data_IF_371251969751
#
_entry.id   IF_371251969751
#
_cell.length_a   1.000
_cell.length_b   1.000
_cell.length_c   1.000
_cell.angle_alpha   90.00
_cell.angle_beta   90.00
_cell.angle_gamma   90.00
#
_symmetry.space_group_name_H-M   'P 1'
#
loop_
_entity.id
_entity.type
_entity.pdbx_description
1 polymer ?
#
# COMPACT_ATOMS: atom_id res chain seq x y z
N UNK A 1 -21.28 -23.82 -25.87
CA UNK A 1 -20.60 -24.48 -24.43
C UNK A 1 -19.49 -25.16 -24.21
N UNK A 2 -18.65 -23.91 -23.53
CA UNK A 2 -19.13 -23.73 -21.80
C UNK A 2 -18.82 -22.35 -21.90
N UNK A 3 -19.65 -21.70 -21.20
CA UNK A 3 -19.39 -20.50 -19.89
C UNK A 3 -18.40 -20.90 -18.79
N UNK A 4 -17.74 -20.40 -18.24
CA UNK A 4 -16.95 -19.67 -17.37
C UNK A 4 -16.42 -18.97 -16.42
N UNK A 5 -17.89 -18.00 -16.16
CA UNK A 5 -17.54 -17.38 -14.77
C UNK A 5 -16.43 -17.12 -13.74
N UNK A 6 -16.09 -15.53 -14.18
CA UNK A 6 -14.91 -15.47 -13.18
C UNK A 6 -15.37 -14.21 -12.31
N UNK A 7 -16.05 -15.21 -11.38
CA UNK A 7 -16.73 -14.28 -9.98
C UNK A 7 -15.74 -13.88 -9.34
N UNK A 8 -15.98 -12.96 -8.28
CA UNK A 8 -15.57 -12.71 -6.86
C UNK A 8 -14.23 -12.41 -6.07
N UNK A 9 -13.21 -11.90 -6.64
CA UNK A 9 -12.50 -11.57 -5.18
C UNK A 9 -13.00 -10.22 -4.26
N UNK A 10 -13.96 -11.07 -3.27
CA UNK A 10 -14.13 -10.52 -2.32
C UNK A 10 -13.59 -10.13 -1.20
N UNK A 11 -12.72 -8.98 -1.04
CA UNK A 11 -11.58 -9.46 0.04
C UNK A 11 -12.56 -8.41 1.16
N UNK A 12 -13.02 -9.34 2.13
CA UNK A 12 -13.54 -9.16 3.36
C UNK A 12 -12.29 -9.87 4.25
N UNK A 13 -12.42 -8.46 4.91
CA UNK A 13 -11.41 -8.35 6.40
C UNK A 13 -11.94 -9.29 7.49
N UNK A 14 -11.65 -10.53 7.70
CA UNK A 14 -12.35 -11.24 8.52
C UNK A 14 -11.00 -10.92 10.10
N UNK A 15 -11.34 -10.48 11.12
CA UNK A 15 -11.47 -10.41 12.32
C UNK A 15 -11.81 -12.10 13.66
N UNK A 16 -10.39 -12.29 13.39
CA UNK A 16 -10.75 -13.50 14.70
C UNK A 16 -11.32 -13.31 15.76
N UNK A 17 -11.80 -13.56 16.31
CA UNK A 17 -12.52 -13.76 17.93
C UNK A 17 -12.21 -14.30 19.02
N UNK A 18 -11.09 -13.77 20.25
CA UNK A 18 -11.24 -14.00 21.52
C UNK A 18 -10.21 -13.00 22.49
N UNK A 19 -10.70 -11.98 22.83
CA UNK A 19 -10.34 -12.01 24.18
C UNK A 19 -11.05 -11.04 24.92
N UNK A 20 -11.85 -12.05 26.38
CA UNK A 20 -12.39 -11.18 27.67
C UNK A 20 -11.12 -11.46 28.56
N UNK A 21 -10.99 -10.11 29.13
CA UNK A 21 -11.32 -10.20 30.50
C UNK A 21 -12.14 -9.52 31.06
N UNK A 22 -13.11 -9.69 32.31
CA UNK A 22 -13.83 -9.24 33.09
C UNK A 22 -12.70 -7.85 34.11
N UNK A 23 -13.53 -6.93 34.28
CA UNK A 23 -12.78 -6.07 35.62
C UNK A 23 -14.01 -4.56 35.49
N UNK A 24 -14.72 -4.99 36.97
CA UNK A 24 -15.53 -4.07 37.70
C UNK A 24 -15.20 -2.55 37.42
N UNK A 25 -15.97 -1.63 36.44
CA UNK A 25 -15.53 -0.36 36.53
C UNK A 25 -16.88 0.43 36.63
N UNK A 26 -17.63 0.81 37.86
CA UNK A 26 -18.86 1.82 37.47
C UNK A 26 -18.62 2.98 36.54
N UNK A 27 -18.99 3.47 35.91
CA UNK A 27 -19.24 4.51 34.81
C UNK A 27 -19.15 5.85 35.93
N UNK A 28 -18.09 6.78 36.06
CA UNK A 28 -18.33 8.03 36.48
C UNK A 28 -18.90 8.37 35.36
N UNK A 29 -20.13 9.45 35.36
CA UNK A 29 -20.50 9.94 33.81
C UNK A 29 -19.23 11.45 33.71
N UNK A 30 -19.05 11.74 32.44
CA UNK A 30 -18.07 12.73 32.04
C UNK A 30 -19.61 13.39 31.67
N UNK A 31 -18.78 15.18 32.13
CA UNK A 31 -19.80 16.53 32.16
C UNK A 31 -20.46 16.40 30.53
N UNK A 32 -21.90 16.39 30.79
CA UNK A 32 -22.45 16.60 29.77
C UNK A 32 -21.89 17.77 28.70
N UNK A 33 -20.99 17.79 27.96
CA UNK A 33 -21.16 18.77 27.13
C UNK A 33 -21.99 19.38 26.21
N UNK A 34 -22.65 20.19 26.37
CA UNK A 34 -23.63 20.51 25.64
C UNK A 34 -22.95 20.99 24.29
N UNK A 35 -23.33 20.41 22.97
CA UNK A 35 -22.66 20.70 22.15
C UNK A 35 -23.97 21.46 21.57
N UNK A 36 -23.61 22.86 20.57
CA UNK A 36 -24.73 23.87 20.39
C UNK A 36 -25.50 22.91 19.18
N UNK A 37 -27.23 22.92 19.55
CA UNK A 37 -28.07 22.42 18.77
C UNK A 37 -28.05 22.99 16.84
N UNK A 38 -26.94 22.51 16.21
CA UNK A 38 -27.09 22.72 15.00
C UNK A 38 -28.26 21.70 14.38
N UNK A 39 -29.19 22.76 13.83
CA UNK A 39 -30.39 22.74 13.15
C UNK A 39 -29.52 21.22 11.99
N UNK A 40 -30.07 19.76 12.41
CA UNK A 40 -30.03 18.46 11.46
C UNK A 40 -31.23 18.05 10.43
N UNK A 41 -31.21 19.12 9.82
CA UNK A 41 -32.02 18.76 8.96
C UNK A 41 -31.50 18.76 7.41
N UNK A 42 -31.46 17.65 7.10
CA UNK A 42 -31.84 16.83 5.55
C UNK A 42 -30.54 17.74 4.13
N UNK A 43 -29.68 16.79 4.07
CA UNK A 43 -29.97 15.84 2.81
C UNK A 43 -29.06 15.47 2.87
N UNK A 44 -28.87 13.48 2.73
CA UNK A 44 -27.99 12.36 2.25
C UNK A 44 -27.15 13.27 0.92
N UNK A 45 -27.78 13.68 0.21
CA UNK A 45 -27.48 14.26 -1.01
C UNK A 45 -26.25 15.35 -1.06
N UNK A 46 -26.63 16.07 -0.17
CA UNK A 46 -25.87 17.46 -0.20
C UNK A 46 -24.48 16.84 0.40
N UNK A 47 -24.22 15.48 0.96
CA UNK A 47 -22.94 15.66 1.51
C UNK A 47 -22.24 14.60 0.42
N UNK A 48 -22.77 13.66 -0.21
CA UNK A 48 -22.22 12.92 -1.69
C UNK A 48 -22.86 13.97 -2.77
N UNK A 49 -22.63 15.15 -2.86
CA UNK A 49 -22.73 16.63 -3.52
C UNK A 49 -20.99 16.63 -3.17
N UNK A 50 -21.27 16.68 -1.88
CA UNK A 50 -19.97 18.06 -1.32
C UNK A 50 -18.78 16.82 -1.59
N UNK A 51 -18.50 15.53 -1.26
CA UNK A 51 -17.52 15.09 -1.77
C UNK A 51 -16.94 14.52 -3.00
N UNK A 52 -18.11 14.70 -3.77
CA UNK A 52 -18.03 14.71 -5.25
C UNK A 52 -17.11 16.09 -5.96
N UNK A 53 -17.44 17.05 -5.54
CA UNK A 53 -17.04 18.06 -5.61
C UNK A 53 -15.72 18.77 -4.94
N UNK A 54 -15.73 17.54 -3.74
CA UNK A 54 -13.57 17.41 -3.36
C UNK A 54 -13.10 16.39 -4.18
N UNK A 55 -13.89 15.82 -5.53
CA UNK A 55 -13.03 14.59 -6.11
C UNK A 55 -13.10 13.44 -5.36
N UNK A 56 -13.69 13.00 -4.21
CA UNK A 56 -13.87 11.97 -4.30
C UNK A 56 -14.68 10.63 -5.35
N UNK A 57 -14.05 9.31 -5.32
CA UNK A 57 -14.17 8.54 -6.04
C UNK A 57 -15.97 7.79 -5.36
N UNK A 58 -16.45 8.25 -7.05
CA UNK A 58 -17.95 7.81 -6.64
C UNK A 58 -18.56 6.07 -6.32
N UNK A 59 -17.37 5.59 -6.09
CA UNK A 59 -17.69 3.93 -5.59
C UNK A 59 -17.66 3.92 -4.26
N UNK A 60 -16.65 5.01 -3.23
CA UNK A 60 -16.43 5.35 -2.14
C UNK A 60 -17.33 6.08 -1.84
N UNK A 61 -17.83 6.80 -2.41
CA UNK A 61 -18.82 7.75 -1.59
C UNK A 61 -19.96 7.15 -1.55
N UNK A 62 -20.54 5.96 -2.30
CA UNK A 62 -21.39 4.88 -2.46
C UNK A 62 -21.33 3.93 -1.25
N UNK A 63 -20.22 3.36 -1.12
CA UNK A 63 -19.52 2.16 -0.25
C UNK A 63 -20.23 2.69 1.35
N UNK A 64 -19.43 3.90 1.28
CA UNK A 64 -19.19 4.99 2.74
C UNK A 64 -20.87 5.27 3.02
N UNK A 65 -21.83 5.54 2.28
CA UNK A 65 -22.93 6.05 2.42
C UNK A 65 -23.46 4.72 3.07
N UNK A 66 -23.06 3.72 2.52
CA UNK A 66 -24.03 2.48 2.81
C UNK A 66 -23.71 1.53 4.09
N UNK A 67 -22.24 1.54 4.15
CA UNK A 67 -21.34 0.83 5.32
C UNK A 67 -21.64 1.52 6.85
N UNK A 68 -21.16 2.86 6.91
CA UNK A 68 -21.29 3.72 7.89
C UNK A 68 -22.61 4.63 8.10
N UNK A 69 -22.80 4.37 9.59
CA UNK A 69 -24.13 5.52 10.23
C UNK A 69 -24.10 7.06 9.87
N UNK A 70 -25.08 7.63 9.77
CA UNK A 70 -25.00 8.86 9.11
C UNK A 70 -23.98 9.88 9.80
N UNK A 71 -23.73 9.92 11.36
CA UNK A 71 -22.43 10.69 11.70
C UNK A 71 -21.36 10.18 11.64
N UNK A 72 -21.25 9.11 10.97
CA UNK A 72 -19.67 8.55 10.68
C UNK A 72 -19.51 8.99 9.61
N UNK A 73 -20.61 9.13 8.69
CA UNK A 73 -20.20 9.09 6.96
C UNK A 73 -20.05 10.78 6.98
N UNK A 74 -21.06 11.16 7.72
CA UNK A 74 -20.71 12.87 8.14
C UNK A 74 -19.66 13.67 8.36
N UNK A 75 -18.85 12.75 9.56
CA UNK A 75 -17.71 13.15 9.68
C UNK A 75 -16.80 12.76 8.64
N UNK A 76 -16.58 12.05 7.99
CA UNK A 76 -15.69 10.97 6.71
C UNK A 76 -16.37 11.97 5.20
N UNK A 77 -17.46 12.69 5.20
CA UNK A 77 -17.28 13.62 4.30
C UNK A 77 -17.39 14.87 4.72
N UNK A 78 -16.91 15.21 4.99
CA UNK A 78 -15.82 16.42 6.05
C UNK A 78 -14.46 16.29 6.10
N UNK A 79 -14.00 15.00 5.34
CA UNK A 79 -12.91 15.33 5.48
C UNK A 79 -12.01 15.53 4.10
N UNK A 80 -11.23 16.42 3.99
CA UNK A 80 -10.52 16.36 2.69
C UNK A 80 -9.94 14.81 1.95
N UNK A 81 -10.02 14.51 1.06
CA UNK A 81 -9.52 13.62 0.34
C UNK A 81 -8.25 13.97 0.55
N UNK A 82 -7.39 12.40 0.65
CA UNK A 82 -6.20 12.50 1.06
C UNK A 82 -4.85 12.60 -0.56
N UNK A 83 -4.94 13.59 -0.67
CA UNK A 83 -4.65 14.39 -2.11
C UNK A 83 -5.07 13.72 -3.22
N UNK A 84 -4.71 14.63 -4.31
CA UNK A 84 -5.16 14.03 -5.58
C UNK A 84 -4.18 12.73 -6.12
N UNK A 85 -4.50 11.45 -5.28
CA UNK A 85 -4.03 10.62 -5.65
C UNK A 85 -4.05 9.62 -6.67
N UNK A 86 -4.91 10.18 -8.05
CA UNK A 86 -4.97 10.26 -9.21
C UNK A 86 -6.56 10.58 -9.32
N UNK A 87 -6.74 10.47 -10.88
CA UNK A 87 -8.21 11.38 -11.24
C UNK A 87 -9.28 10.11 -10.92
N UNK A 88 -9.95 10.57 -10.47
CA UNK A 88 -11.20 9.68 -10.43
C UNK A 88 -12.73 9.86 -11.07
N UNK A 89 -12.49 10.85 -12.02
CA UNK A 89 -14.15 11.18 -13.09
C UNK A 89 -13.84 10.37 -14.01
N UNK A 90 -13.21 9.75 -14.34
CA UNK A 90 -13.57 8.30 -15.14
C UNK A 90 -14.01 7.18 -14.31
N UNK A 91 -14.12 7.02 -13.15
CA UNK A 91 -14.89 6.32 -12.26
C UNK A 91 -16.54 6.33 -12.41
N UNK A 92 -16.81 7.53 -12.74
CA UNK A 92 -18.50 7.53 -12.65
C UNK A 92 -18.63 6.34 -13.51
N UNK A 93 -18.45 6.41 -15.40
CA UNK A 93 -18.43 5.74 -16.30
C UNK A 93 -18.73 3.95 -15.73
N UNK A 94 -17.74 3.76 -14.76
CA UNK A 94 -17.71 2.18 -14.34
C UNK A 94 -18.03 1.62 -13.53
N UNK A 95 -18.23 0.46 -13.34
CA UNK A 95 -19.06 -0.01 -12.26
C UNK A 95 -18.32 -0.07 -11.11
N UNK A 96 -17.12 0.04 -11.21
CA UNK A 96 -15.52 0.08 -10.05
C UNK A 96 -15.09 1.29 -10.12
N UNK A 97 -14.06 1.50 -9.04
CA UNK A 97 -12.88 2.41 -8.74
C UNK A 97 -12.06 1.99 -9.77
N UNK A 98 -11.85 2.38 -11.04
CA UNK A 98 -10.70 1.62 -12.46
C UNK A 98 -9.13 2.68 -11.81
N UNK A 99 -9.55 3.85 -10.90
CA UNK A 99 -8.63 4.88 -10.82
C UNK A 99 -7.05 4.37 -10.65
N UNK A 100 -6.97 3.25 -9.62
CA UNK A 100 -5.66 2.54 -9.56
C UNK A 100 -5.58 1.13 -10.57
N UNK A 101 -6.07 1.10 -11.68
CA UNK A 101 -6.25 0.30 -12.83
C UNK A 101 -5.02 0.26 -13.33
N UNK A 102 -4.01 -0.70 -13.64
CA UNK A 102 -3.05 -0.40 -14.64
C UNK A 102 -3.75 -0.73 -15.94
N UNK A 103 -2.81 -0.19 -17.19
CA UNK A 103 -2.89 -0.88 -18.27
C UNK A 103 -1.56 -1.53 -18.52
N UNK A 104 -1.67 -2.91 -18.32
CA UNK A 104 -1.13 -3.79 -18.82
C UNK A 104 -0.78 -4.48 -19.96
N UNK A 105 -1.23 -3.08 -21.06
CA UNK A 105 -0.63 -3.53 -23.19
C UNK A 105 0.32 -2.22 -22.96
N UNK A 106 0.47 -1.48 -21.80
CA UNK A 106 1.24 -0.37 -21.88
C UNK A 106 2.06 -0.11 -20.99
N UNK A 107 2.16 -0.80 -19.96
CA UNK A 107 2.76 -0.28 -18.74
C UNK A 107 4.55 -0.18 -18.80
N UNK A 108 5.17 0.39 -18.36
CA UNK A 108 6.41 0.28 -18.10
C UNK A 108 6.51 1.04 -17.07
N UNK A 109 7.50 0.37 -16.04
CA UNK A 109 8.24 0.76 -15.05
C UNK A 109 9.01 2.06 -15.02
N UNK A 110 8.57 3.19 -14.35
CA UNK A 110 8.85 4.35 -14.44
C UNK A 110 10.14 4.66 -13.82
N UNK A 111 10.60 6.00 -14.05
CA UNK A 111 12.02 6.40 -13.57
C UNK A 111 11.32 7.98 -12.78
N UNK A 112 12.11 8.70 -11.65
CA UNK A 112 11.69 9.39 -11.30
C UNK A 112 11.33 10.65 -11.86
N UNK A 113 12.16 10.76 -13.10
CA UNK A 113 12.02 11.81 -14.35
C UNK A 113 11.88 11.08 -15.23
N UNK A 114 11.51 11.98 -16.61
CA UNK A 114 11.06 11.37 -17.64
C UNK A 114 12.66 11.33 -18.71
N UNK A 115 13.78 12.00 -18.29
CA UNK A 115 14.92 11.95 -18.86
C UNK A 115 16.07 10.64 -18.23
N UNK A 116 15.39 10.35 -17.10
CA UNK A 116 16.53 9.29 -16.57
C UNK A 116 16.30 8.43 -17.40
N UNK A 117 17.64 7.17 -17.20
CA UNK A 117 17.64 5.87 -18.26
C UNK A 117 18.48 5.35 -17.58
N UNK A 118 18.65 4.94 -16.26
CA UNK A 118 19.71 4.37 -14.90
C UNK A 118 19.14 3.48 -15.41
N UNK A 119 19.68 1.78 -14.85
CA UNK A 119 19.96 0.74 -14.69
C UNK A 119 19.03 0.18 -13.41
N UNK A 120 18.69 -0.60 -13.67
CA UNK A 120 17.58 -2.05 -13.06
C UNK A 120 18.84 -1.78 -11.55
N UNK A 121 18.16 -2.10 -10.49
CA UNK A 121 18.74 -2.83 -9.35
C UNK A 121 18.17 -3.99 -8.82
N UNK A 122 18.76 -5.28 -9.50
CA UNK A 122 17.58 -6.74 -9.20
C UNK A 122 18.19 -6.89 -7.48
N UNK A 123 16.71 -7.58 -7.48
CA UNK A 123 16.94 -8.17 -6.23
C UNK A 123 18.04 -9.65 -6.00
N UNK A 124 18.35 -9.93 -5.59
CA UNK A 124 19.22 -11.30 -5.36
C UNK A 124 17.69 -12.59 -5.14
N UNK A 125 17.91 -12.87 -6.86
CA UNK A 125 16.44 -13.60 -6.95
C UNK A 125 16.65 -15.06 -6.30
N UNK A 126 17.44 -15.71 -6.16
CA UNK A 126 17.61 -17.14 -5.76
C UNK A 126 17.29 -16.57 -4.31
N UNK A 127 17.94 -16.33 -3.43
CA UNK A 127 17.71 -15.53 -2.13
C UNK A 127 16.25 -15.01 -1.98
N UNK A 128 16.11 -14.67 -2.59
CA UNK A 128 14.41 -14.11 -2.41
C UNK A 128 13.05 -15.53 -2.84
N UNK A 129 13.38 -16.32 -4.00
CA UNK A 129 12.67 -17.54 -4.12
C UNK A 129 13.06 -18.73 -3.01
N UNK A 130 14.31 -18.80 -2.47
CA UNK A 130 15.02 -19.86 -1.41
C UNK A 130 13.84 -19.75 0.00
N UNK A 131 14.27 -17.98 0.20
CA UNK A 131 13.26 -18.04 1.31
C UNK A 131 11.63 -18.29 1.46
N UNK A 132 11.03 -17.65 0.18
CA UNK A 132 9.64 -17.59 -0.11
C UNK A 132 9.01 -19.76 0.29
N UNK A 133 9.90 -20.36 -0.52
CA UNK A 133 10.03 -21.92 -0.50
C UNK A 133 10.09 -22.50 1.07
N UNK A 134 11.03 -21.79 1.30
CA UNK A 134 10.96 -22.08 2.98
C UNK A 134 10.04 -21.40 4.02
N UNK A 135 8.80 -20.65 3.76
CA UNK A 135 8.05 -20.80 4.41
C UNK A 135 8.17 -18.94 4.64
N UNK A 136 8.78 -18.17 4.71
CA UNK A 136 9.35 -17.24 5.73
C UNK A 136 8.43 -15.89 4.43
N UNK A 137 8.34 -14.93 4.84
CA UNK A 137 8.32 -13.38 4.22
C UNK A 137 9.15 -13.09 4.26
N UNK A 138 9.81 -12.90 2.93
CA UNK A 138 10.77 -11.80 2.22
C UNK A 138 10.94 -10.14 3.00
N UNK A 139 12.07 -9.57 3.07
CA UNK A 139 11.92 -8.43 3.71
C UNK A 139 13.53 -7.72 3.15
N UNK A 140 13.04 -6.46 2.25
CA UNK A 140 14.51 -5.85 1.54
C UNK A 140 15.22 -5.06 2.25
N UNK A 141 16.32 -4.58 2.39
CA UNK A 141 17.22 -3.64 2.96
C UNK A 141 18.12 -2.96 1.46
N UNK A 142 18.39 -1.27 1.74
CA UNK A 142 18.82 -0.78 0.82
C UNK A 142 20.47 -0.84 1.57
N UNK A 143 21.47 -1.13 0.96
CA UNK A 143 22.80 -0.79 1.01
C UNK A 143 24.13 -0.23 0.28
N UNK A 144 24.30 0.37 0.59
CA UNK A 144 25.70 0.52 -0.16
C UNK A 144 26.05 -0.44 -0.62
N UNK A 145 27.03 -0.45 -2.13
CA UNK A 145 27.48 -1.40 -2.48
C UNK A 145 29.12 -0.95 -2.59
N UNK A 146 29.57 -1.71 -1.58
CA UNK A 146 30.91 -1.11 -1.38
C UNK A 146 32.33 -1.87 -2.89
N UNK A 147 31.50 -2.58 -3.42
CA UNK A 147 32.47 -3.13 -4.41
C UNK A 147 32.39 -2.58 -5.87
N UNK A 148 31.17 -1.59 -6.05
CA UNK A 148 30.58 -0.92 -7.41
C UNK A 148 31.57 0.21 -7.54
N UNK A 149 33.03 -0.04 -7.78
CA UNK A 149 34.06 1.56 -7.45
C UNK A 149 33.86 1.32 -8.86
N UNK A 150 33.61 0.40 -9.91
CA UNK A 150 33.77 0.69 -11.27
C UNK A 150 32.37 0.94 -12.46
N UNK A 151 31.12 0.48 -11.79
CA UNK A 151 30.01 0.90 -12.30
C UNK A 151 29.20 1.94 -11.68
N UNK A 152 29.56 2.98 -11.08
CA UNK A 152 29.33 4.29 -10.45
C UNK A 152 27.56 4.15 -10.04
N UNK A 153 27.24 3.16 -9.51
CA UNK A 153 25.91 3.05 -9.10
C UNK A 153 26.05 1.98 -7.91
N UNK A 154 26.19 2.81 -6.43
CA UNK A 154 26.35 2.18 -5.60
C UNK A 154 25.73 1.76 -4.43
N UNK A 155 24.63 1.42 -5.16
CA UNK A 155 23.34 0.87 -4.05
C UNK A 155 22.86 -0.33 -4.39
N UNK A 156 22.88 -1.62 -3.41
CA UNK A 156 22.57 -2.99 -3.76
C UNK A 156 21.06 -2.98 -2.63
N UNK A 157 20.49 -4.47 -3.50
CA UNK A 157 18.98 -4.68 -2.74
C UNK A 157 19.58 -5.57 -1.85
N UNK A 158 19.58 -6.13 -0.84
CA UNK A 158 19.68 -7.33 0.28
C UNK A 158 18.13 -8.02 0.90
N UNK A 159 18.02 -9.41 0.24
CA UNK A 159 17.12 -9.89 1.14
C UNK A 159 17.03 -10.45 2.45
N UNK A 160 16.38 -10.57 3.36
CA UNK A 160 15.94 -10.85 4.56
C UNK A 160 15.00 -11.43 4.93
N UNK A 161 15.06 -11.94 6.14
CA UNK A 161 13.49 -12.79 7.05
C UNK A 161 12.74 -11.66 7.72
N UNK A 162 11.29 -11.55 7.57
CA UNK A 162 10.75 -10.47 8.32
C UNK A 162 10.99 -10.73 9.48
N UNK A 163 10.85 -11.88 9.89
CA UNK A 163 11.03 -12.21 12.11
C UNK A 163 12.14 -11.28 12.19
N UNK A 164 13.52 -11.09 11.48
CA UNK A 164 14.87 -10.55 12.08
C UNK A 164 14.68 -9.05 12.20
N UNK A 165 13.19 -8.52 11.41
CA UNK A 165 14.08 -6.73 11.33
C UNK A 165 12.38 -6.37 11.23
N UNK A 166 12.37 -5.59 11.70
CA UNK A 166 10.83 -4.40 11.76
C UNK A 166 11.24 -4.01 10.01
N UNK A 167 9.94 -3.65 9.67
CA UNK A 167 9.48 -3.20 7.77
C UNK A 167 8.70 -2.16 7.87
N UNK A 168 8.85 -1.32 6.59
CA UNK A 168 7.77 -0.44 6.60
C UNK A 168 7.37 -1.58 5.00
N UNK A 169 5.94 -1.51 5.21
CA UNK A 169 5.39 -2.04 4.09
C UNK A 169 5.28 -0.60 2.98
N UNK A 170 4.95 -0.88 1.70
CA UNK A 170 4.66 0.54 0.50
C UNK A 170 4.01 -0.94 0.19
N UNK A 171 2.77 0.15 -0.42
CA UNK A 171 1.09 0.07 -1.09
C UNK A 171 1.46 0.46 -2.26
N UNK A 172 0.47 0.39 -3.39
CA UNK A 172 -0.03 0.82 -4.68
C UNK A 172 1.70 1.03 -5.52
N UNK A 173 1.90 0.10 -5.78
CA UNK A 173 3.78 0.33 -6.20
C UNK A 173 3.36 -0.18 -8.08
N UNK A 174 2.34 -0.32 -8.16
CA UNK A 174 2.53 -0.78 -9.88
C UNK A 174 1.21 0.65 -10.38
N UNK A 175 0.49 0.72 -9.35
CA UNK A 175 -0.68 2.33 -9.83
C UNK A 175 1.11 3.82 -9.95
N UNK A 176 1.62 3.93 -9.44
CA UNK A 176 2.69 4.64 -9.42
C UNK A 176 3.90 4.06 -10.10
N UNK A 177 3.68 3.46 -10.81
CA UNK A 177 4.81 2.81 -12.24
C UNK A 177 6.12 2.25 -11.48
N UNK A 178 6.02 2.16 -9.87
CA UNK A 178 6.75 1.07 -9.36
C UNK A 178 7.08 -0.35 -9.62
N UNK A 179 5.82 -1.25 -10.47
CA UNK A 179 6.07 -2.53 -10.56
C UNK A 179 7.09 -2.64 -11.70
N UNK A 180 7.31 -4.27 -12.35
CA UNK A 180 8.17 -4.10 -12.75
C UNK A 180 7.77 -5.79 -12.86
N UNK A 181 7.20 -6.17 -14.05
CA UNK A 181 6.37 -7.37 -14.88
C UNK A 181 7.55 -8.56 -15.47
N UNK A 182 8.95 -7.62 -15.60
CA UNK A 182 9.98 -8.73 -16.32
C UNK A 182 10.91 -8.90 -15.15
N UNK A 183 11.03 -8.42 -13.93
CA UNK A 183 12.08 -8.85 -13.07
C UNK A 183 11.91 -8.20 -11.65
N UNK A 184 12.32 -8.97 -10.45
CA UNK A 184 12.18 -7.99 -9.03
C UNK A 184 12.86 -7.30 -8.97
N UNK A 185 13.00 -6.36 -9.81
CA UNK A 185 13.96 -4.96 -9.99
C UNK A 185 13.55 -3.75 -9.89
N UNK A 186 14.01 -2.89 -9.54
CA UNK A 186 13.57 -1.22 -9.62
C UNK A 186 14.75 -0.18 -10.14
N UNK A 187 14.51 0.93 -10.94
CA UNK A 187 14.94 1.52 -11.29
C UNK A 187 16.19 2.26 -10.82
N UNK A 188 17.48 2.77 -10.27
CA UNK A 188 18.25 2.78 -9.59
C UNK A 188 17.92 4.49 -8.94
N UNK A 189 17.62 5.00 -9.88
CA UNK A 189 16.87 6.37 -9.36
C UNK A 189 15.73 6.21 -8.41
N UNK A 190 14.65 5.42 -8.36
CA UNK A 190 13.37 4.80 -7.87
C UNK A 190 14.02 4.10 -6.14
N UNK A 191 15.27 3.41 -6.30
CA UNK A 191 16.22 2.61 -4.89
C UNK A 191 16.64 3.82 -4.17
N UNK A 192 16.84 4.83 -4.63
CA UNK A 192 17.59 5.74 -4.00
C UNK A 192 16.35 6.72 -3.64
N UNK A 193 15.42 7.20 -4.18
CA UNK A 193 14.17 7.81 -3.39
C UNK A 193 13.74 7.00 -2.62
N UNK A 194 13.49 6.10 -2.49
CA UNK A 194 13.29 4.79 -1.82
C UNK A 194 13.91 4.86 -0.25
N UNK A 195 15.14 5.43 -0.52
CA UNK A 195 16.17 5.19 0.74
C UNK A 195 16.08 5.88 1.23
N UNK A 196 15.99 7.52 0.83
CA UNK A 196 15.81 8.93 0.93
C UNK A 196 14.68 8.77 1.87
N UNK A 197 13.05 8.56 1.30
CA UNK A 197 12.05 8.16 2.25
C UNK A 197 12.01 7.51 3.54
N UNK A 198 12.53 6.36 3.26
CA UNK A 198 13.05 4.95 4.02
C UNK A 198 13.51 5.55 4.95
N UNK A 199 14.74 6.63 4.87
CA UNK A 199 15.24 7.62 5.78
C UNK A 199 14.26 8.11 7.21
N UNK A 200 13.70 9.15 6.14
CA UNK A 200 12.98 9.87 7.15
C UNK A 200 11.78 9.45 7.89
N UNK A 201 11.23 8.41 7.76
CA UNK A 201 10.64 7.51 9.02
C UNK A 201 10.96 7.61 10.04
N UNK A 202 10.54 8.29 11.39
CA UNK A 202 10.61 8.22 12.28
C UNK A 202 11.03 7.22 13.05
N UNK A 203 12.16 6.90 13.92
CA UNK A 203 12.32 5.31 14.40
C UNK A 203 11.45 6.09 15.80
N UNK A 204 10.64 4.18 16.29
CA UNK A 204 10.30 4.44 17.79
C UNK A 204 11.39 3.96 18.43
N UNK A 205 12.61 3.93 18.21
CA UNK A 205 13.49 3.62 19.33
C UNK A 205 15.19 4.64 18.87
N UNK A 206 15.56 5.44 20.23
CA UNK A 206 17.02 6.07 20.53
C UNK A 206 17.89 4.46 20.50
N UNK A 207 17.56 3.48 19.99
CA UNK A 207 18.77 2.31 19.85
C UNK A 207 19.67 2.94 19.46
N UNK A 208 20.70 3.08 20.02
CA UNK A 208 22.48 3.59 19.40
C UNK A 208 23.19 2.62 18.39
N UNK A 209 22.18 1.93 17.53
CA UNK A 209 23.13 1.18 16.46
C UNK A 209 22.38 1.50 15.51
N UNK A 210 22.55 2.69 14.39
CA UNK A 210 22.45 2.63 13.78
C UNK A 210 21.99 1.58 12.54
N UNK A 211 20.70 0.94 12.34
CA UNK A 211 20.41 0.05 11.69
C UNK A 211 20.97 0.29 10.14
N UNK A 212 21.84 -0.70 9.89
CA UNK A 212 21.93 -0.96 8.14
C UNK A 212 20.37 -1.04 7.92
N UNK A 213 20.27 -0.02 6.37
CA UNK A 213 19.33 0.31 5.46
C UNK A 213 18.06 -0.51 6.23
N UNK A 214 17.10 0.79 6.75
CA UNK A 214 16.32 0.37 7.07
C UNK A 214 15.16 -0.78 6.15
N UNK A 215 14.85 -1.56 6.65
CA UNK A 215 14.08 -3.10 5.88
C UNK A 215 12.65 -2.29 5.23
N UNK A 216 11.96 -2.94 4.13
CA UNK A 216 10.91 -2.36 3.94
C UNK A 216 10.13 -4.12 2.92
N UNK A 217 8.93 -4.03 2.90
CA UNK A 217 8.06 -4.97 1.96
C UNK A 217 7.91 -4.34 1.09
N UNK A 218 7.85 -4.81 -0.27
CA UNK A 218 7.36 -3.74 -1.29
C UNK A 218 6.70 -5.26 -2.85
N UNK A 219 5.42 -5.15 -2.76
CA UNK A 219 5.25 -6.08 -4.05
C UNK A 219 6.30 -7.09 -5.04
N UNK A 220 6.52 -6.00 -5.74
CA UNK A 220 7.41 -5.77 -6.92
C UNK A 220 8.95 -6.29 -6.88
N UNK A 221 9.11 -6.61 -5.21
CA UNK A 221 10.92 -6.92 -5.02
C UNK A 221 10.32 -8.13 -4.31
N UNK A 222 9.42 -8.13 -3.85
CA UNK A 222 9.06 -9.33 -2.61
C UNK A 222 8.26 -10.51 -3.21
N UNK A 223 7.54 -10.30 -4.35
CA UNK A 223 6.85 -11.26 -5.34
C UNK A 223 7.30 -11.79 -6.21
N UNK A 224 8.25 -13.08 -6.37
CA UNK A 224 8.74 -13.75 -7.45
C UNK A 224 7.91 -13.21 -8.88
N UNK A 225 8.47 -13.14 -9.68
CA UNK A 225 7.50 -12.42 -11.00
C UNK A 225 7.53 -13.62 -11.81
N UNK A 226 8.91 -14.84 -12.28
CA UNK A 226 8.87 -15.54 -12.98
C UNK A 226 7.60 -16.84 -13.31
N UNK A 227 7.26 -16.71 -14.39
CA UNK A 227 6.45 -17.97 -14.34
C UNK A 227 6.64 -19.06 -13.38
N UNK A 228 7.85 -19.58 -13.58
CA UNK A 228 8.42 -21.01 -12.91
C UNK A 228 7.71 -20.95 -11.58
N UNK A 229 8.12 -20.05 -10.49
CA UNK A 229 7.68 -19.60 -9.67
C UNK A 229 6.16 -19.20 -9.13
N UNK A 230 5.07 -19.08 -10.35
CA UNK A 230 3.49 -18.78 -10.16
C UNK A 230 3.21 -19.44 -8.32
N UNK A 231 3.75 -20.53 -8.17
CA UNK A 231 3.30 -21.15 -7.30
C UNK A 231 3.94 -21.00 -5.48
N UNK A 232 4.63 -19.51 -6.09
CA UNK A 232 5.22 -18.56 -4.61
C UNK A 232 4.40 -17.37 -4.48
N UNK A 233 3.64 -17.34 -5.58
CA UNK A 233 2.63 -15.95 -5.64
C UNK A 233 1.34 -16.32 -4.78
N UNK A 234 1.04 -17.04 -4.71
CA UNK A 234 -0.12 -17.38 -3.55
C UNK A 234 0.19 -19.02 -2.72
N UNK A 235 0.75 -17.95 -1.64
CA UNK A 235 0.70 -18.69 0.29
C UNK A 235 0.03 -17.62 0.99
N UNK A 236 -0.97 -17.96 0.88
CA UNK A 236 -1.82 -17.08 2.13
C UNK A 236 -1.70 -18.38 2.79
N UNK A 237 -1.16 -18.75 4.48
CA UNK A 237 -1.01 -19.09 5.49
C UNK A 237 -2.78 -19.98 5.36
#
# INVERSE_FOLDING_TARGET
>A
MADSDFDDYDWMWMSDPDNSPDDDVTPLEPPRRQFPSHRLRNNVFSRKERMKRNHWCPHQIEYLAQVFDHDTFDYLANLEPLGPLRDHDACAAHSSCIAFNVDWSHYRTQHTTCACHCSMVEVPYRQLTDLIQNGHVPVITIEADEDALETGQRLKLSVHRRTNHKYVAISHVWAHGLGNPDQNALPFCQVRQLQQYLGDVPSTRRSGKQLRGRAFWMDTLCIPVKKADERLKIRNP
#
